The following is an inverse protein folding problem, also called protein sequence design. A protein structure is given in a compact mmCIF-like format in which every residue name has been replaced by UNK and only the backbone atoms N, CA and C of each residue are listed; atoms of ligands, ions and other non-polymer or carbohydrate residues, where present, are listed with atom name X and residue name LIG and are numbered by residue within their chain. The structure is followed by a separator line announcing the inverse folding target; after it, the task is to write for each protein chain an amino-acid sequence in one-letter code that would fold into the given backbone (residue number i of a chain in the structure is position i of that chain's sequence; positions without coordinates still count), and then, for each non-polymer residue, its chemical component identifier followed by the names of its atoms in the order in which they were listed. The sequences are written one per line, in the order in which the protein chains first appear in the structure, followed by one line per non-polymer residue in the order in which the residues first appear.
data_IF_608216314700
#
_entry.id   IF_608216314700
#
_cell.length_a   1.000
_cell.length_b   1.000
_cell.length_c   1.000
_cell.angle_alpha   90.00
_cell.angle_beta   90.00
_cell.angle_gamma   90.00
#
_symmetry.space_group_name_H-M   'P 1'
#
loop_
_entity.id
_entity.type
_entity.pdbx_description
1 polymer ?
#
# COMPACT_ATOMS: atom_id res chain seq x y z
N UNK A 1 -6.70 45.37 -5.57
CA UNK A 1 -6.69 43.80 -5.64
C UNK A 1 -5.53 43.19 -4.93
N UNK A 2 -6.34 42.28 -3.77
CA UNK A 2 -5.10 41.68 -2.96
C UNK A 2 -4.61 40.70 -4.23
N UNK A 3 -3.73 40.02 -4.04
CA UNK A 3 -2.85 38.78 -4.12
C UNK A 3 -3.21 37.93 -3.32
N UNK A 4 -4.10 37.07 -3.41
CA UNK A 4 -4.42 36.09 -2.53
C UNK A 4 -3.42 35.35 -2.91
N UNK A 5 -2.45 35.45 -1.77
CA UNK A 5 -1.21 34.32 -1.81
C UNK A 5 -1.77 32.48 -1.56
N UNK A 6 -0.85 32.35 -3.11
CA UNK A 6 -1.25 30.95 -3.52
C UNK A 6 -0.72 30.18 -1.82
N UNK A 7 -1.93 29.02 -1.43
CA UNK A 7 -1.18 28.61 -0.19
C UNK A 7 -0.30 28.18 -0.04
N UNK A 8 0.73 27.90 0.47
CA UNK A 8 2.08 27.94 1.02
C UNK A 8 1.72 25.96 1.31
N UNK A 9 2.14 25.10 0.41
CA UNK A 9 1.80 23.74 0.75
C UNK A 9 3.04 23.46 1.54
N UNK A 10 3.07 23.16 2.82
CA UNK A 10 3.79 22.62 3.55
C UNK A 10 3.74 21.13 3.99
N UNK A 11 4.72 20.69 3.77
CA UNK A 11 4.81 19.26 3.89
C UNK A 11 5.55 18.64 5.21
N UNK A 12 4.95 17.74 6.14
CA UNK A 12 4.97 17.21 7.32
C UNK A 12 5.65 15.63 6.88
N UNK A 13 6.56 15.42 6.62
CA UNK A 13 7.22 13.91 6.18
C UNK A 13 6.90 13.01 7.45
N UNK A 14 6.76 11.98 8.05
CA UNK A 14 6.29 10.91 8.98
C UNK A 14 7.32 9.44 8.75
N UNK A 15 7.47 8.88 9.42
CA UNK A 15 7.74 7.60 9.39
C UNK A 15 6.93 6.40 8.46
N UNK A 16 7.74 5.74 7.04
CA UNK A 16 6.96 4.92 6.82
C UNK A 16 8.15 3.66 6.87
N UNK A 17 7.25 2.67 7.34
CA UNK A 17 8.47 1.01 7.88
C UNK A 17 9.65 1.93 8.63
N UNK A 18 10.62 1.31 9.45
CA UNK A 18 11.27 1.66 10.45
C UNK A 18 12.05 2.71 10.21
N UNK A 19 12.45 3.68 11.19
CA UNK A 19 13.64 4.29 10.64
C UNK A 19 15.33 4.22 10.62
N UNK A 20 16.27 3.85 9.79
CA UNK A 20 16.70 3.51 9.52
C UNK A 20 18.29 4.68 8.88
N UNK A 21 19.74 3.98 9.18
CA UNK A 21 20.47 4.86 8.68
C UNK A 21 21.26 3.68 7.48
N UNK A 22 21.97 4.60 6.46
CA UNK A 22 22.93 4.20 5.45
C UNK A 22 24.19 4.45 6.24
N UNK A 23 24.54 2.64 6.32
CA UNK A 23 26.34 2.68 6.97
C UNK A 23 26.95 3.05 5.81
N UNK A 24 26.61 2.47 4.15
CA UNK A 24 27.20 2.76 3.31
C UNK A 24 25.99 2.76 1.65
N UNK A 25 26.32 2.05 0.70
CA UNK A 25 25.87 2.30 -0.58
C UNK A 25 25.02 0.78 -0.62
N UNK A 26 25.41 0.15 -0.23
CA UNK A 26 23.99 -0.76 -0.36
C UNK A 26 23.52 -1.61 1.51
N UNK A 27 24.13 -1.01 2.54
CA UNK A 27 23.46 -1.28 3.86
C UNK A 27 23.18 -0.58 4.52
N UNK A 28 21.53 -0.65 5.54
CA UNK A 28 21.48 -0.31 6.12
C UNK A 28 20.76 -0.77 7.62
N UNK A 29 21.54 0.43 8.67
CA UNK A 29 21.14 -0.35 10.39
C UNK A 29 19.93 0.38 10.74
N UNK A 30 19.07 -0.49 10.76
CA UNK A 30 17.87 0.26 11.48
C UNK A 30 17.67 0.66 13.02
N UNK A 31 17.19 1.58 13.39
CA UNK A 31 17.82 2.51 14.61
C UNK A 31 16.67 2.41 15.62
N UNK A 32 15.45 1.54 15.44
CA UNK A 32 14.16 1.55 16.14
C UNK A 32 13.36 0.49 15.87
N UNK A 33 12.78 0.30 17.18
CA UNK A 33 11.74 -1.20 17.24
C UNK A 33 12.77 -2.86 17.09
N UNK A 34 11.82 -3.60 16.79
CA UNK A 34 12.12 -5.42 16.97
C UNK A 34 13.92 -5.28 16.18
N UNK A 35 14.03 -4.59 14.88
CA UNK A 35 15.22 -4.58 14.56
C UNK A 35 16.22 -3.84 14.96
N UNK A 36 16.38 -3.33 15.32
CA UNK A 36 16.93 -2.11 16.25
C UNK A 36 18.41 -2.39 16.32
N UNK A 37 19.26 -1.99 16.30
CA UNK A 37 20.97 -2.04 15.50
C UNK A 37 21.39 -3.08 14.70
N UNK A 38 20.31 -3.49 14.27
CA UNK A 38 20.48 -5.00 12.91
C UNK A 38 20.92 -4.29 11.70
N UNK A 39 21.83 -5.08 10.97
CA UNK A 39 22.06 -4.78 9.64
C UNK A 39 21.51 -5.50 8.77
N UNK A 40 21.49 -4.58 7.37
CA UNK A 40 20.36 -5.09 6.19
C UNK A 40 21.24 -4.87 5.04
N UNK A 41 21.66 -5.89 4.13
CA UNK A 41 22.54 -5.58 2.96
C UNK A 41 21.46 -5.53 1.64
N UNK A 42 21.61 -4.97 1.01
CA UNK A 42 20.66 -4.41 0.11
C UNK A 42 20.90 -4.80 -1.60
N UNK A 43 20.69 -5.73 -2.15
CA UNK A 43 21.28 -5.44 -3.67
C UNK A 43 20.28 -5.32 -4.52
N UNK A 44 20.90 -4.78 -5.50
CA UNK A 44 20.15 -3.75 -6.53
C UNK A 44 20.57 -3.89 -7.65
N UNK A 45 19.42 -4.39 -8.55
CA UNK A 45 18.99 -4.81 -9.80
C UNK A 45 18.74 -3.88 -10.73
N UNK A 46 19.04 -3.26 -11.47
CA UNK A 46 18.67 -2.17 -12.40
C UNK A 46 18.76 -2.10 -14.19
N UNK A 47 17.83 -1.43 -14.68
CA UNK A 47 17.34 -1.36 -15.92
C UNK A 47 17.23 0.13 -16.11
N UNK A 48 16.93 0.69 -17.54
CA UNK A 48 16.30 1.42 -17.94
C UNK A 48 14.83 1.82 -17.57
N UNK A 49 13.93 0.43 -17.59
CA UNK A 49 12.61 0.10 -17.07
C UNK A 49 12.49 -0.66 -15.67
N UNK A 50 13.36 -1.30 -15.46
CA UNK A 50 12.90 -1.89 -13.88
C UNK A 50 13.85 -1.27 -12.95
N UNK A 51 13.42 -1.51 -11.81
CA UNK A 51 14.64 -2.11 -10.65
C UNK A 51 13.62 -3.22 -9.77
N UNK A 52 15.03 -3.92 -9.26
CA UNK A 52 14.57 -4.91 -8.50
C UNK A 52 15.48 -4.47 -7.52
N UNK A 53 15.11 -4.46 -6.02
CA UNK A 53 15.74 -4.88 -4.98
C UNK A 53 15.53 -6.06 -3.87
N UNK A 54 16.41 -6.47 -3.44
CA UNK A 54 16.50 -7.81 -2.75
C UNK A 54 17.31 -7.63 -1.15
N UNK A 55 16.77 -7.77 -0.58
CA UNK A 55 17.16 -7.97 1.01
C UNK A 55 17.56 -8.79 1.17
N UNK A 56 18.92 -8.37 2.51
CA UNK A 56 19.53 -9.53 3.10
C UNK A 56 19.51 -9.37 4.54
N UNK A 57 19.33 -10.46 5.68
CA UNK A 57 19.94 -10.17 6.78
C UNK A 57 21.01 -11.41 6.89
N UNK A 58 22.07 -10.76 7.76
CA UNK A 58 23.09 -12.30 7.91
C UNK A 58 23.77 -12.85 6.80
N UNK A 59 23.16 -12.38 6.38
CA UNK A 59 24.02 -13.03 4.50
C UNK A 59 22.51 -14.10 3.52
N UNK A 60 21.36 -14.42 4.05
CA UNK A 60 20.06 -15.10 3.83
C UNK A 60 19.33 -13.98 3.49
N UNK A 61 18.81 -14.06 2.31
CA UNK A 61 17.74 -13.38 1.74
C UNK A 61 16.46 -13.21 2.24
N UNK A 62 16.11 -12.90 2.69
CA UNK A 62 14.55 -12.15 3.01
C UNK A 62 13.20 -11.39 3.08
N UNK A 63 13.81 -11.08 1.55
CA UNK A 63 12.53 -10.74 0.84
C UNK A 63 13.47 -9.67 -0.24
N UNK A 64 12.40 -9.36 -1.49
CA UNK A 64 12.62 -8.57 -2.64
C UNK A 64 11.56 -7.84 -2.82
N UNK A 65 11.76 -6.81 -3.49
CA UNK A 65 10.51 -5.78 -4.24
C UNK A 65 10.96 -5.27 -5.48
N UNK A 66 9.99 -5.88 -6.49
CA UNK A 66 9.67 -5.33 -7.81
C UNK A 66 9.16 -3.79 -8.47
N UNK A 67 9.85 -2.91 -8.93
CA UNK A 67 9.71 -1.67 -9.75
C UNK A 67 9.65 -1.66 -10.75
N UNK A 68 8.76 -1.09 -11.65
CA UNK A 68 8.71 -1.13 -13.07
C UNK A 68 8.26 0.47 -13.82
N UNK A 69 9.08 0.59 -14.69
CA UNK A 69 8.33 2.20 -15.40
C UNK A 69 7.86 1.59 -16.86
N UNK A 70 6.88 2.19 -16.27
CA UNK A 70 6.10 1.40 -18.46
C UNK A 70 5.64 2.52 -18.45
N UNK A 71 6.21 2.83 -20.27
CA UNK A 71 6.41 3.53 -21.28
C UNK A 71 5.51 4.97 -21.57
N UNK A 72 4.09 4.87 -20.28
CA UNK A 72 2.81 6.03 -20.47
C UNK A 72 3.54 6.89 -19.01
N UNK A 73 4.65 6.47 -18.47
CA UNK A 73 5.14 7.62 -17.26
C UNK A 73 4.52 6.92 -15.92
N UNK A 74 4.02 5.56 -16.35
CA UNK A 74 3.82 4.90 -14.55
C UNK A 74 4.59 4.51 -14.44
N UNK A 75 4.81 4.65 -12.84
CA UNK A 75 5.55 3.96 -11.73
C UNK A 75 5.04 2.41 -11.48
N UNK A 76 4.97 0.93 -11.86
CA UNK A 76 4.28 -0.04 -11.28
C UNK A 76 4.85 -0.99 -10.14
N UNK A 77 4.87 -1.04 -9.02
CA UNK A 77 5.20 -1.79 -7.68
C UNK A 77 4.38 -2.73 -7.51
N UNK A 78 5.25 -3.60 -7.56
CA UNK A 78 4.65 -5.27 -7.24
C UNK A 78 5.54 -6.24 -7.03
N UNK A 79 5.07 -7.63 -6.54
CA UNK A 79 5.88 -8.62 -6.32
C UNK A 79 6.35 -8.12 -4.91
N UNK A 80 6.01 -7.41 -3.76
CA UNK A 80 7.21 -7.19 -2.50
C UNK A 80 6.44 -8.46 -1.68
N UNK A 81 7.69 -9.39 -1.31
CA UNK A 81 7.73 -10.55 -0.53
C UNK A 81 8.55 -10.28 0.38
N UNK A 82 7.84 -10.55 1.90
CA UNK A 82 9.08 -11.24 2.73
C UNK A 82 8.60 -12.41 3.52
N UNK A 83 9.86 -13.02 3.86
CA UNK A 83 9.83 -14.28 4.95
C UNK A 83 9.20 -13.75 6.05
N UNK A 84 8.44 -14.96 5.97
CA UNK A 84 7.51 -14.79 7.40
C UNK A 84 7.78 -14.27 8.87
N UNK A 85 9.10 -14.72 8.87
CA UNK A 85 9.73 -14.09 10.10
C UNK A 85 9.74 -12.59 10.53
N UNK A 86 10.16 -11.93 9.17
CA UNK A 86 10.31 -10.38 8.93
C UNK A 86 8.90 -9.49 8.10
N UNK A 87 7.58 -10.20 8.38
CA UNK A 87 6.08 -9.74 7.87
C UNK A 87 5.53 -9.34 9.14
N UNK A 88 4.83 -7.75 9.34
CA UNK A 88 4.20 -7.08 10.30
C UNK A 88 5.30 -6.50 10.63
N UNK A 89 6.70 -6.17 10.41
CA UNK A 89 7.25 -5.38 10.76
C UNK A 89 7.81 -4.24 10.53
N UNK A 90 7.04 -3.57 9.45
CA UNK A 90 7.18 -2.77 8.59
C UNK A 90 8.24 -2.52 7.56
N UNK A 91 8.91 -4.25 7.32
CA UNK A 91 9.94 -3.89 6.55
C UNK A 91 9.86 -3.94 5.34
N UNK A 92 8.36 -4.56 4.64
CA UNK A 92 7.81 -4.13 3.20
C UNK A 92 7.72 -2.52 3.02
N UNK A 93 7.10 -2.18 4.10
CA UNK A 93 7.02 -0.11 3.94
C UNK A 93 8.09 0.45 3.83
N UNK A 94 9.58 -0.36 4.16
CA UNK A 94 10.64 0.58 4.22
C UNK A 94 11.40 -0.37 2.64
N UNK A 95 11.27 -1.28 2.08
CA UNK A 95 11.42 -1.74 1.17
C UNK A 95 10.96 -0.95 -0.16
N UNK A 96 9.24 -1.23 -0.01
CA UNK A 96 8.43 0.08 -0.80
C UNK A 96 8.94 1.20 -0.96
N UNK A 97 9.35 2.22 0.14
CA UNK A 97 10.32 3.56 0.12
C UNK A 97 11.13 3.67 -0.56
N UNK A 98 12.41 2.45 -0.59
CA UNK A 98 13.22 2.38 -0.93
C UNK A 98 13.36 2.00 -2.94
N UNK A 99 12.46 1.46 -2.85
CA UNK A 99 12.54 1.17 -4.49
C UNK A 99 11.85 2.25 -5.31
N UNK A 100 11.15 2.91 -4.40
CA UNK A 100 10.33 4.73 -4.82
C UNK A 100 10.84 5.29 -5.05
N UNK A 101 11.99 5.38 -4.45
CA UNK A 101 12.80 6.59 -4.18
C UNK A 101 13.85 6.73 -5.52
N UNK A 102 14.18 5.32 -5.26
CA UNK A 102 15.30 5.00 -6.38
C UNK A 102 14.73 5.25 -7.97
N UNK A 103 13.45 4.53 -8.12
CA UNK A 103 13.17 5.30 -9.73
C UNK A 103 12.53 6.81 -9.72
N UNK A 104 12.07 7.34 -8.42
CA UNK A 104 12.23 8.81 -8.63
C UNK A 104 13.35 9.54 -8.89
N UNK A 105 14.39 9.22 -8.54
CA UNK A 105 15.98 9.58 -9.03
C UNK A 105 16.06 9.59 -10.12
N UNK A 106 15.83 8.67 -11.30
CA UNK A 106 15.88 8.48 -12.75
C UNK A 106 15.13 9.11 -13.40
N UNK A 107 13.64 9.66 -12.97
CA UNK A 107 12.51 9.66 -13.31
C UNK A 107 12.14 11.32 -13.28
N UNK A 108 11.66 11.79 -14.92
CA UNK A 108 11.27 13.13 -14.08
C UNK A 108 9.49 13.88 -13.72
N UNK A 109 8.84 13.15 -14.38
CA UNK A 109 7.44 12.91 -13.88
C UNK A 109 6.68 11.57 -14.25
N UNK A 110 5.92 11.15 -12.90
CA UNK A 110 5.58 9.72 -12.96
C UNK A 110 4.15 9.72 -12.36
N UNK A 111 3.13 9.17 -12.97
CA UNK A 111 1.98 8.60 -12.14
C UNK A 111 2.52 6.79 -11.35
N UNK A 112 1.76 6.63 -10.60
CA UNK A 112 2.12 5.55 -9.24
C UNK A 112 1.16 4.65 -9.23
N UNK A 113 1.27 3.67 -9.59
CA UNK A 113 0.21 2.65 -8.92
C UNK A 113 1.38 1.27 -8.35
N UNK A 114 0.38 0.87 -7.43
CA UNK A 114 0.37 -0.40 -6.79
C UNK A 114 -0.26 -2.00 -7.19
N UNK A 115 0.44 -2.62 -8.12
CA UNK A 115 -0.52 -3.56 -8.70
C UNK A 115 -0.47 -5.09 -7.91
N UNK A 116 -1.43 -5.47 -7.51
CA UNK A 116 -2.05 -6.74 -7.03
C UNK A 116 -2.85 -8.12 -7.40
N UNK A 117 -2.51 -9.04 -7.13
CA UNK A 117 -2.64 -10.51 -7.87
C UNK A 117 -4.64 -10.03 -7.77
N UNK A 118 -4.74 -10.40 -8.72
CA UNK A 118 -6.24 -10.36 -8.91
C UNK A 118 -6.96 -11.48 -9.41
N UNK A 119 -6.70 -12.43 -8.78
CA UNK A 119 -7.01 -14.18 -8.81
C UNK A 119 -8.14 -14.40 -7.81
N UNK A 120 -9.53 -14.36 -8.19
CA UNK A 120 -10.50 -15.22 -7.11
C UNK A 120 -11.69 -15.16 -8.60
N UNK A 121 -11.55 -16.62 -9.15
CA UNK A 121 -13.27 -16.94 -9.61
C UNK A 121 -14.13 -17.46 -8.69
N UNK A 122 -15.51 -16.98 -8.58
CA UNK A 122 -16.59 -16.61 -7.88
C UNK A 122 -16.40 -18.46 -7.28
N UNK A 123 -15.87 -19.45 -7.84
CA UNK A 123 -16.12 -20.98 -7.53
C UNK A 123 -15.49 -21.44 -6.50
N UNK A 124 -14.25 -20.61 -6.59
CA UNK A 124 -12.77 -21.38 -5.97
C UNK A 124 -13.38 -21.34 -4.15
N UNK A 125 -13.48 -22.47 -3.10
CA UNK A 125 -13.92 -22.90 -2.22
C UNK A 125 -12.92 -21.64 -1.14
N UNK A 126 -11.43 -22.19 -1.72
CA UNK A 126 -10.77 -21.56 -0.81
C UNK A 126 -9.97 -20.13 -1.05
N UNK A 127 -10.91 -19.21 -0.16
CA UNK A 127 -10.34 -17.61 -0.75
C UNK A 127 -9.49 -17.28 0.52
N UNK A 128 -8.28 -17.43 0.11
CA UNK A 128 -6.99 -16.64 0.88
C UNK A 128 -6.69 -15.25 0.64
N UNK A 129 -6.78 -14.41 1.59
CA UNK A 129 -6.62 -13.02 1.45
C UNK A 129 -5.45 -12.76 1.77
N UNK A 130 -4.80 -12.66 -0.10
CA UNK A 130 -3.44 -12.38 -0.18
C UNK A 130 -3.37 -10.43 0.03
N UNK A 131 -2.43 -10.16 -0.12
CA UNK A 131 -1.90 -8.98 -0.29
C UNK A 131 -2.59 -7.68 1.13
N UNK A 132 -2.73 -8.51 2.16
CA UNK A 132 -3.10 -7.29 3.34
C UNK A 132 -2.34 -6.21 3.77
N UNK A 133 -0.62 -6.93 3.42
CA UNK A 133 0.40 -5.99 3.67
C UNK A 133 0.30 -4.85 2.86
N UNK A 134 0.12 -5.19 1.56
CA UNK A 134 0.54 -4.41 0.73
C UNK A 134 -0.90 -3.72 0.12
N UNK A 135 -2.19 -3.55 0.93
CA UNK A 135 -3.34 -2.94 1.15
C UNK A 135 -3.03 -1.70 2.18
N UNK A 136 -2.20 -2.11 2.88
CA UNK A 136 -2.34 -1.05 4.02
C UNK A 136 -1.15 0.01 3.51
N UNK A 137 0.00 -0.82 3.12
CA UNK A 137 1.15 -0.05 2.20
C UNK A 137 0.64 1.15 1.69
N UNK A 138 -0.76 0.54 0.60
CA UNK A 138 -1.81 1.63 -0.46
C UNK A 138 -1.87 2.36 0.51
N UNK A 139 -2.52 2.33 1.41
CA UNK A 139 -3.78 2.98 2.40
C UNK A 139 -2.39 4.17 2.45
N UNK A 140 -1.29 3.83 3.39
CA UNK A 140 -0.55 4.49 4.54
C UNK A 140 -0.02 5.64 3.22
N UNK A 141 0.65 5.43 1.99
CA UNK A 141 0.66 6.35 1.20
C UNK A 141 -0.29 6.76 -0.07
N UNK A 142 -1.54 6.94 0.69
CA UNK A 142 -2.48 7.42 0.07
C UNK A 142 -3.08 7.18 -1.36
N UNK A 143 -2.61 6.08 -1.47
CA UNK A 143 -3.48 5.30 -3.42
C UNK A 143 -4.72 4.59 -2.50
N UNK A 144 -5.52 5.09 -3.78
CA UNK A 144 -7.23 4.81 -3.84
C UNK A 144 -6.96 3.31 -4.41
N UNK A 145 -7.85 2.55 -4.36
CA UNK A 145 -8.67 1.74 -5.15
C UNK A 145 -8.61 1.72 -6.83
N UNK A 146 -8.67 1.33 -8.20
CA UNK A 146 -9.25 1.09 -8.91
C UNK A 146 -10.54 1.56 -9.38
N UNK A 147 -11.13 0.85 -8.54
CA UNK A 147 -12.73 0.93 -8.83
C UNK A 147 -13.01 1.79 -7.21
N UNK A 148 -14.58 2.71 -7.37
CA UNK A 148 -15.35 3.31 -7.17
C UNK A 148 -15.79 2.32 -5.42
N UNK A 149 -14.85 2.03 -4.50
CA UNK A 149 -15.47 0.61 -3.70
C UNK A 149 -16.85 1.48 -3.01
N UNK A 150 -17.14 3.14 -2.82
CA UNK A 150 -18.56 3.21 -2.38
C UNK A 150 -19.46 3.17 -3.44
N UNK A 151 -19.40 3.14 -4.38
CA UNK A 151 -20.32 2.54 -5.24
C UNK A 151 -20.36 0.75 -5.59
N UNK A 152 -19.28 -0.02 -5.36
CA UNK A 152 -19.00 -0.87 -5.62
C UNK A 152 -20.20 -1.69 -4.56
N UNK A 153 -19.99 -1.09 -3.22
CA UNK A 153 -20.94 -1.97 -2.28
C UNK A 153 -22.50 -0.84 -1.51
N UNK A 154 -22.43 0.13 -2.86
CA UNK A 154 -23.83 0.53 -2.44
C UNK A 154 -25.17 -0.26 -3.52
N UNK A 155 -26.53 -0.25 -2.29
CA UNK A 155 -27.64 -0.52 -2.21
C UNK A 155 -27.73 -1.90 -3.06
N UNK A 156 -27.97 -2.07 -4.26
CA UNK A 156 -28.46 -3.46 -5.11
C UNK A 156 -27.61 -3.89 -5.95
N UNK A 157 -26.39 -3.38 -5.56
CA UNK A 157 -25.02 -4.30 -6.22
C UNK A 157 -25.07 -5.12 -5.59
N UNK A 158 -25.13 -4.98 -4.24
CA UNK A 158 -24.33 -6.49 -3.67
C UNK A 158 -25.15 -7.23 -3.61
N UNK A 159 -24.61 -8.40 -3.95
CA UNK A 159 -25.39 -9.79 -4.46
C UNK A 159 -25.40 -10.89 -2.98
N UNK A 160 -24.08 -10.89 -2.94
CA UNK A 160 -23.47 -11.24 -1.38
C UNK A 160 -22.55 -10.66 -0.54
N UNK A 161 -22.40 -10.54 0.62
CA UNK A 161 -21.50 -10.37 1.93
C UNK A 161 -21.06 -11.61 2.45
N UNK A 162 -20.14 -12.13 2.83
CA UNK A 162 -19.71 -13.52 3.62
C UNK A 162 -18.80 -12.72 4.32
N UNK A 163 -18.34 -13.20 5.52
CA UNK A 163 -17.16 -12.65 6.49
C UNK A 163 -16.47 -14.18 6.58
N UNK A 164 -15.28 -13.91 6.04
CA UNK A 164 -14.61 -14.53 5.93
C UNK A 164 -13.28 -14.73 7.29
N UNK A 165 -13.78 -16.42 8.11
CA UNK A 165 -13.40 -16.88 9.18
C UNK A 165 -11.75 -16.49 9.57
N UNK A 166 -10.82 -15.98 10.46
CA UNK A 166 -9.79 -15.77 10.69
C UNK A 166 -9.28 -17.42 11.04
N UNK A 167 -8.14 -17.57 10.35
CA UNK A 167 -6.80 -18.68 10.86
C UNK A 167 -5.66 -18.34 11.13
N UNK A 168 -5.28 -19.27 10.81
CA UNK A 168 -3.60 -18.89 11.62
C UNK A 168 -2.54 -17.78 10.37
N UNK A 169 -3.24 -18.16 9.50
CA UNK A 169 -3.18 -17.65 8.19
C UNK A 169 -3.56 -16.28 7.77
N UNK A 170 -4.70 -16.50 7.98
CA UNK A 170 -5.77 -15.61 6.82
C UNK A 170 -6.58 -14.68 8.65
N UNK A 171 -6.16 -13.43 7.74
CA UNK A 171 -6.87 -12.35 8.64
C UNK A 171 -8.75 -12.02 8.64
N UNK A 172 -9.45 -11.73 9.15
CA UNK A 172 -10.89 -11.33 8.69
C UNK A 172 -11.22 -10.63 7.85
N UNK A 173 -11.74 -11.10 6.75
CA UNK A 173 -12.38 -10.40 5.44
C UNK A 173 -13.56 -10.35 5.45
N UNK A 174 -14.10 -9.80 4.24
CA UNK A 174 -15.09 -9.71 3.60
C UNK A 174 -14.91 -10.42 2.32
N UNK A 175 -15.60 -11.45 1.75
CA UNK A 175 -16.32 -11.77 0.53
C UNK A 175 -17.76 -10.95 0.21
N UNK A 176 -17.00 -10.21 -1.12
CA UNK A 176 -18.00 -9.19 -1.27
C UNK A 176 -18.43 -9.42 -2.91
N UNK A 177 -19.65 -10.33 -3.30
CA UNK A 177 -19.86 -10.47 -4.45
C UNK A 177 -20.82 -9.63 -4.98
N UNK A 178 -20.58 -8.52 -6.40
CA UNK A 178 -21.17 -7.83 -6.92
C UNK A 178 -21.83 -7.61 -8.12
N UNK A 179 -23.00 -7.46 -8.82
CA UNK A 179 -23.38 -7.45 -10.24
C UNK A 179 -22.48 -6.62 -11.14
N UNK A 180 -22.02 -6.09 -10.37
CA UNK A 180 -20.96 -5.07 -11.46
C UNK A 180 -19.48 -5.48 -11.75
N UNK A 181 -18.90 -6.45 -11.06
CA UNK A 181 -17.86 -6.52 -11.23
C UNK A 181 -17.74 -8.49 -11.73
N UNK A 182 -16.95 -8.81 -12.68
CA UNK A 182 -17.21 -9.93 -12.55
C UNK A 182 -16.05 -10.81 -11.89
N UNK A 183 -15.84 -10.85 -10.96
CA UNK A 183 -15.06 -12.08 -9.82
C UNK A 183 -15.46 -11.16 -8.70
N UNK A 184 -14.83 -11.77 -7.69
CA UNK A 184 -15.28 -11.90 -6.14
C UNK A 184 -14.22 -10.70 -5.31
N UNK A 185 -14.93 -9.33 -5.03
CA UNK A 185 -13.76 -8.62 -4.45
C UNK A 185 -13.75 -9.20 -2.66
N UNK A 186 -12.66 -9.41 -2.79
CA UNK A 186 -11.77 -9.50 -1.10
C UNK A 186 -11.52 -8.18 -0.29
N UNK A 187 -11.86 -8.11 1.11
CA UNK A 187 -11.81 -6.45 1.67
C UNK A 187 -11.65 -6.71 2.68
N UNK A 188 -10.70 -6.02 3.65
CA UNK A 188 -10.68 -6.00 4.90
C UNK A 188 -10.48 -4.53 5.41
N UNK A 189 -10.84 -4.61 6.81
CA UNK A 189 -11.13 -3.22 7.30
C UNK A 189 -9.91 -2.61 8.36
N UNK A 190 -9.17 -0.82 7.90
CA UNK A 190 -8.54 -0.64 8.75
C UNK A 190 -8.64 0.23 9.86
N UNK A 191 -8.37 0.56 11.19
CA UNK A 191 -8.48 1.18 12.39
C UNK A 191 -7.63 2.12 11.78
N UNK A 192 -8.18 3.29 11.28
CA UNK A 192 -7.94 4.66 10.66
C UNK A 192 -7.04 5.33 11.75
N UNK A 193 -7.20 5.15 13.03
CA UNK A 193 -6.34 5.76 14.08
C UNK A 193 -4.72 4.96 13.83
N UNK A 194 -4.92 3.61 13.60
CA UNK A 194 -3.75 2.83 14.08
C UNK A 194 -3.36 2.39 13.00
N UNK A 195 -3.58 3.01 11.29
CA UNK A 195 -2.89 2.87 10.27
C UNK A 195 -2.99 0.80 10.45
N UNK A 196 -4.08 0.34 10.80
CA UNK A 196 -3.90 -1.33 10.93
C UNK A 196 -5.06 -2.02 10.31
N UNK A 197 -4.77 -2.99 10.01
CA UNK A 197 -5.76 -3.99 9.61
C UNK A 197 -6.59 -4.48 10.87
N UNK A 198 -8.36 -4.59 11.04
CA UNK A 198 -8.97 -4.81 12.24
C UNK A 198 -8.78 -6.35 12.15
N UNK A 199 -8.09 -6.97 13.28
CA UNK A 199 -8.17 -8.56 13.61
C UNK A 199 -9.34 -9.45 14.22
N UNK A 200 -10.41 -7.99 15.14
CA UNK A 200 -11.51 -8.78 15.61
C UNK A 200 -12.61 -9.09 14.91
N UNK A 201 -12.85 -10.21 14.89
CA UNK A 201 -14.01 -11.15 14.05
C UNK A 201 -15.27 -10.51 14.17
N UNK A 202 -15.17 -10.52 15.19
CA UNK A 202 -16.95 -9.56 15.81
C UNK A 202 -17.05 -8.58 15.18
N UNK A 203 -16.30 -7.78 14.72
CA UNK A 203 -16.35 -7.05 14.44
C UNK A 203 -16.39 -6.55 12.83
N UNK A 204 -16.30 -7.77 12.23
CA UNK A 204 -16.47 -7.90 10.71
C UNK A 204 -18.13 -8.85 10.58
N UNK A 205 -18.17 -9.51 11.63
CA UNK A 205 -20.20 -9.80 11.79
C UNK A 205 -20.93 -8.63 12.26
N UNK A 206 -20.37 -8.03 12.71
CA UNK A 206 -21.13 -6.26 13.71
C UNK A 206 -21.43 -5.82 12.28
N UNK A 207 -20.29 -5.44 11.57
CA UNK A 207 -20.81 -4.33 10.10
C UNK A 207 -20.96 -5.26 9.19
N UNK A 208 -21.34 -6.30 8.73
CA UNK A 208 -22.23 -7.19 7.78
C UNK A 208 -23.43 -7.03 8.20
N UNK A 209 -24.14 -6.77 9.12
CA UNK A 209 -25.44 -6.52 9.55
C UNK A 209 -26.23 -5.81 8.77
N UNK A 210 -25.66 -4.52 8.84
CA UNK A 210 -25.93 -2.75 8.66
C UNK A 210 -24.59 -2.33 7.30
N UNK A 211 -25.30 -2.28 6.17
CA UNK A 211 -24.36 -2.35 5.21
C UNK A 211 -24.30 -0.94 5.39
N UNK A 212 -25.06 -0.07 5.66
CA UNK A 212 -24.79 1.56 5.86
C UNK A 212 -23.20 1.66 6.72
N UNK A 213 -22.77 1.04 7.63
CA UNK A 213 -21.99 0.96 8.06
C UNK A 213 -20.33 0.33 7.56
N UNK A 214 -20.74 -0.53 6.07
CA UNK A 214 -20.11 -0.63 5.70
C UNK A 214 -19.36 0.57 4.11
N UNK A 215 -20.51 1.01 3.68
CA UNK A 215 -21.03 1.91 3.20
C UNK A 215 -20.13 3.29 3.59
N UNK A 216 -20.36 3.84 5.00
CA UNK A 216 -19.41 4.17 5.94
C UNK A 216 -17.67 4.07 5.58
N UNK A 217 -17.27 2.88 5.88
CA UNK A 217 -16.29 2.37 5.76
C UNK A 217 -15.63 2.90 4.78
N UNK A 218 -16.26 2.34 3.44
CA UNK A 218 -15.68 3.00 2.37
C UNK A 218 -15.12 4.53 2.29
N UNK A 219 -16.05 5.22 2.28
CA UNK A 219 -16.45 6.73 2.62
C UNK A 219 -15.21 6.76 3.23
N UNK A 220 -14.72 6.42 3.93
CA UNK A 220 -13.13 7.08 5.00
C UNK A 220 -12.16 6.33 4.68
N UNK A 221 -11.94 5.70 3.43
CA UNK A 221 -11.45 4.60 2.95
C UNK A 221 -10.68 3.28 3.88
N UNK A 222 -11.75 3.16 4.84
CA UNK A 222 -11.07 2.03 5.75
C UNK A 222 -11.82 0.64 5.25
N UNK A 223 -12.12 0.60 4.25
CA UNK A 223 -12.67 -0.50 3.75
C UNK A 223 -11.52 -1.02 2.37
N UNK A 224 -10.66 -1.63 2.59
CA UNK A 224 -9.51 -1.69 1.20
C UNK A 224 -9.52 -3.63 0.70
N UNK A 225 -9.69 -3.57 -0.44
CA UNK A 225 -9.80 -4.72 -1.48
C UNK A 225 -8.54 -5.27 -1.67
N UNK A 226 -8.43 -6.20 -0.94
CA UNK A 226 -6.41 -6.71 -1.90
C UNK A 226 -6.32 -7.44 -2.49
N UNK A 227 -7.57 -7.55 -3.09
CA UNK A 227 -7.21 -8.16 -4.97
C UNK A 227 -7.71 -7.32 -6.06
N UNK A 228 -6.72 -5.86 -5.68
CA UNK A 228 -7.59 -4.77 -6.53
C UNK A 228 -6.15 -4.05 -7.09
N UNK A 229 -5.93 -3.54 -8.03
CA UNK A 229 -4.89 -2.32 -7.84
C UNK A 229 -5.08 -0.64 -6.97
N UNK A 230 -4.00 -0.25 -6.86
CA UNK A 230 -4.09 0.89 -6.10
C UNK A 230 -3.24 2.04 -6.96
N UNK A 231 -4.06 3.22 -7.14
CA UNK A 231 -3.60 4.12 -7.98
C UNK A 231 -3.37 5.44 -6.93
N UNK A 232 -2.36 6.16 -7.49
CA UNK A 232 -1.85 7.44 -7.19
C UNK A 232 -2.83 8.61 -7.76
N UNK A 233 -4.32 9.33 -6.86
CA UNK A 233 -4.85 10.20 -6.94
C UNK A 233 -4.62 11.19 -6.76
N UNK A 234 -5.06 12.71 -7.32
CA UNK A 234 -4.49 13.73 -6.99
C UNK A 234 -4.53 14.13 -5.32
N UNK A 235 -5.74 13.62 -4.96
CA UNK A 235 -5.81 14.10 -3.55
C UNK A 235 -4.99 13.06 -2.23
N UNK A 236 -4.33 11.65 -2.96
CA UNK A 236 -3.42 10.96 -2.32
C UNK A 236 -2.09 11.82 -2.10
N UNK A 237 -1.60 12.77 -3.27
CA UNK A 237 -0.14 13.08 -3.40
C UNK A 237 0.19 13.79 -2.41
N UNK A 238 -0.12 14.38 -1.29
CA UNK A 238 0.40 14.98 0.00
C UNK A 238 0.65 13.62 0.71
N UNK A 239 -0.18 12.88 0.86
CA UNK A 239 0.40 11.86 1.92
C UNK A 239 1.64 10.82 1.28
N UNK A 240 1.52 10.56 0.06
CA UNK A 240 2.67 9.82 -0.87
C UNK A 240 3.90 10.75 -0.17
N UNK A 241 3.86 11.98 -0.58
CA UNK A 241 4.70 12.97 -0.81
C UNK A 241 5.85 12.43 0.45
N UNK A 242 4.27 12.97 2.11
CA UNK A 242 5.12 13.00 3.30
C UNK A 242 5.38 11.53 3.72
N UNK A 243 4.99 10.11 3.27
CA UNK A 243 6.00 8.55 3.78
C UNK A 243 6.98 9.06 2.84
N UNK A 244 7.17 9.44 1.92
CA UNK A 244 8.32 8.99 1.27
C UNK A 244 9.89 9.91 1.52
N UNK A 245 9.37 10.88 1.53
CA UNK A 245 10.36 11.91 1.87
C UNK A 245 11.50 11.94 3.36
N UNK A 246 12.09 11.72 4.29
CA UNK A 246 12.66 12.12 4.89
C UNK A 246 13.13 13.52 5.70
N UNK A 247 12.73 14.23 5.10
CA UNK A 247 12.81 15.92 5.20
C UNK A 247 11.74 16.88 4.46
N UNK A 248 11.84 17.74 4.78
CA UNK A 248 10.77 18.94 4.46
C UNK A 248 10.96 19.35 2.49
N UNK A 249 12.94 19.36 2.78
CA UNK A 249 13.28 19.39 1.32
C UNK A 249 12.86 18.65 0.24
N UNK A 250 13.37 17.49 0.82
CA UNK A 250 13.50 16.17 -0.02
C UNK A 250 11.65 15.88 -0.54
N UNK A 251 10.56 15.87 0.45
CA UNK A 251 9.33 16.71 0.12
C UNK A 251 8.90 17.41 -0.82
N UNK A 252 9.45 18.19 -1.53
CA UNK A 252 9.03 19.51 -2.06
C UNK A 252 10.03 18.98 -3.63
N UNK A 253 11.24 18.17 -3.46
CA UNK A 253 11.65 17.28 -4.78
C UNK A 253 11.26 16.58 -4.97
N UNK A 254 10.40 15.57 -4.28
CA UNK A 254 9.54 14.60 -4.63
C UNK A 254 8.27 14.90 -5.31
N UNK A 255 7.64 15.91 -4.23
CA UNK A 255 6.25 16.59 -5.21
C UNK A 255 6.18 16.97 -6.16
N UNK A 256 7.70 17.92 -7.01
CA UNK A 256 7.64 18.17 -8.26
C UNK A 256 7.60 17.09 -9.30
N UNK A 257 8.07 15.97 -9.20
CA UNK A 257 8.32 14.98 -9.42
C UNK A 257 6.90 13.82 -9.74
N UNK A 258 6.24 14.17 -9.37
CA UNK A 258 5.15 13.38 -8.97
C UNK A 258 3.59 13.87 -9.70
N UNK A 259 2.90 12.94 -10.40
CA UNK A 259 1.09 13.86 -10.86
C UNK A 259 0.67 12.56 -10.63
N UNK A 260 -0.67 13.15 -9.97
CA UNK A 260 -1.81 12.08 -9.45
C UNK A 260 -2.36 11.77 -10.49
N UNK A 261 -3.26 10.93 -10.45
CA UNK A 261 -4.67 10.51 -11.55
C UNK A 261 -5.74 11.03 -11.30
N UNK A 262 -6.23 11.75 -11.71
CA UNK A 262 -7.42 12.49 -11.68
C UNK A 262 -9.02 11.76 -11.56
#
# INVERSE_FOLDING_TARGET
MSEKSKPVLVFSPRPFGPVFQWIDGDSIKIEQGEFANQIFNIDKNENSEQVQMTFYHNGQKIGHCFAEYEKNSMITIWDVVLERQYQQKGLAEMMVKLVTKELLAQQKTTHFQIRMLQLFKPEEAEVRLQNVGMGVIAYKLGLTCEYDIEQLIKGSNILSIEVIVPSETIAPAYKIVTESLPYTAIAFMIDIEKEKPISNYDTYLKYRRFNELLFDLAKHRALIVGNANYLLKDNGIRDFVNRLADNEDEAKLIYQKIQGIK
#
